data_IF_446425301639
#
_entry.id   IF_446425301639
#
_cell.length_a   1.000
_cell.length_b   1.000
_cell.length_c   1.000
_cell.angle_alpha   90.00
_cell.angle_beta   90.00
_cell.angle_gamma   90.00
#
_symmetry.space_group_name_H-M   'P 1'
#
loop_
_entity.id
_entity.type
_entity.pdbx_description
1 polymer ?
#
# COMPACT_ATOMS: atom_id res chain seq x y z
N UNK A 1 -18.13 -40.51 -40.98
CA UNK A 1 -18.84 -39.90 -39.52
C UNK A 1 -17.96 -40.20 -38.46
N UNK A 2 -18.11 -39.38 -37.70
CA UNK A 2 -16.99 -38.99 -36.44
C UNK A 2 -17.36 -39.75 -35.34
N UNK A 3 -18.46 -39.83 -35.19
CA UNK A 3 -19.59 -40.60 -34.06
C UNK A 3 -19.69 -39.45 -32.77
N UNK A 4 -19.99 -38.43 -32.83
CA UNK A 4 -20.02 -37.37 -32.00
C UNK A 4 -21.31 -37.25 -31.45
N UNK A 5 -21.48 -37.24 -30.12
CA UNK A 5 -22.89 -37.34 -29.48
C UNK A 5 -22.98 -36.03 -28.66
N UNK A 6 -24.06 -35.77 -27.98
CA UNK A 6 -25.22 -34.66 -27.34
C UNK A 6 -25.71 -33.64 -28.09
N UNK A 7 -25.97 -32.59 -27.55
CA UNK A 7 -26.75 -30.96 -28.09
C UNK A 7 -25.72 -30.23 -29.32
N UNK A 8 -26.18 -30.22 -30.01
CA UNK A 8 -25.12 -29.11 -31.14
C UNK A 8 -25.60 -27.75 -30.35
N UNK A 9 -24.85 -27.04 -30.20
CA UNK A 9 -25.15 -25.70 -29.67
C UNK A 9 -25.69 -24.58 -30.66
N UNK A 10 -26.40 -23.71 -30.29
CA UNK A 10 -27.38 -22.54 -30.91
C UNK A 10 -26.68 -21.25 -31.33
N UNK A 11 -25.69 -21.32 -31.00
CA UNK A 11 -24.65 -19.79 -30.92
C UNK A 11 -23.50 -19.83 -31.60
N UNK A 12 -23.25 -19.14 -32.00
CA UNK A 12 -21.75 -18.88 -32.88
C UNK A 12 -21.59 -19.35 -33.91
N UNK A 13 -20.74 -20.17 -34.40
CA UNK A 13 -20.70 -21.07 -35.57
C UNK A 13 -21.71 -21.83 -36.38
N UNK A 14 -22.98 -22.17 -34.79
CA UNK A 14 -23.59 -23.43 -35.28
C UNK A 14 -24.77 -22.59 -35.22
N UNK A 15 -24.79 -21.39 -35.60
CA UNK A 15 -26.38 -20.86 -35.86
C UNK A 15 -26.45 -20.50 -37.65
N UNK A 16 -25.88 -20.94 -38.48
CA UNK A 16 -26.01 -21.37 -39.65
C UNK A 16 -25.14 -22.42 -40.07
N UNK A 17 -25.96 -23.15 -41.13
CA UNK A 17 -25.79 -24.71 -41.83
C UNK A 17 -24.81 -24.12 -43.13
N UNK A 18 -24.14 -22.93 -43.65
CA UNK A 18 -23.44 -22.94 -44.57
C UNK A 18 -22.06 -23.27 -44.04
N UNK A 19 -21.78 -23.29 -42.53
CA UNK A 19 -20.22 -23.52 -41.74
C UNK A 19 -20.05 -24.50 -41.53
N UNK A 20 -21.05 -26.00 -41.33
CA UNK A 20 -20.76 -26.95 -40.99
C UNK A 20 -21.31 -28.01 -41.14
N UNK A 21 -21.21 -29.40 -41.49
CA UNK A 21 -22.01 -30.41 -41.64
C UNK A 21 -21.93 -31.46 -40.21
N UNK A 22 -22.89 -31.67 -39.63
CA UNK A 22 -23.25 -32.99 -38.81
C UNK A 22 -23.67 -33.85 -39.67
N UNK A 23 -23.84 -34.28 -40.82
CA UNK A 23 -24.14 -35.68 -41.31
C UNK A 23 -23.17 -36.63 -40.51
N UNK A 24 -23.48 -37.69 -40.85
CA UNK A 24 -22.44 -38.85 -39.81
C UNK A 24 -22.23 -39.29 -38.99
N UNK A 25 -23.22 -38.48 -38.11
CA UNK A 25 -23.20 -38.42 -36.53
C UNK A 25 -24.58 -38.67 -35.48
N UNK A 26 -25.03 -39.78 -35.41
CA UNK A 26 -26.35 -40.40 -35.37
C UNK A 26 -26.64 -39.99 -33.68
N UNK A 27 -25.78 -39.52 -32.93
CA UNK A 27 -26.05 -39.36 -31.48
C UNK A 27 -26.39 -37.77 -31.24
N UNK A 28 -26.07 -36.97 -31.96
CA UNK A 28 -26.41 -36.02 -32.07
C UNK A 28 -27.98 -35.54 -31.86
N UNK A 29 -28.46 -34.30 -31.45
CA UNK A 29 -29.58 -34.36 -31.26
C UNK A 29 -29.74 -32.36 -30.61
N UNK A 30 -30.99 -32.04 -31.12
CA UNK A 30 -31.23 -30.33 -30.29
C UNK A 30 -30.48 -29.78 -31.85
N UNK A 31 -30.23 -28.02 -31.37
CA UNK A 31 -29.27 -27.12 -32.49
C UNK A 31 -30.93 -26.28 -33.53
N UNK A 32 -29.82 -25.99 -34.21
CA UNK A 32 -30.70 -25.49 -35.27
C UNK A 32 -32.01 -25.78 -36.38
N UNK A 33 -33.68 -25.45 -36.02
CA UNK A 33 -33.97 -26.70 -36.62
C UNK A 33 -33.66 -27.18 -38.06
N UNK A 34 -33.09 -26.43 -38.67
CA UNK A 34 -32.41 -26.59 -40.65
C UNK A 34 -31.66 -28.18 -40.41
N UNK A 35 -31.23 -28.23 -39.19
CA UNK A 35 -30.41 -29.55 -39.19
C UNK A 35 -30.72 -30.98 -39.16
N UNK A 36 -32.60 -30.72 -38.60
CA UNK A 36 -33.55 -31.74 -38.68
C UNK A 36 -33.06 -32.92 -37.74
N UNK A 37 -32.52 -32.52 -36.68
CA UNK A 37 -32.18 -33.33 -35.73
C UNK A 37 -33.14 -33.64 -34.53
N UNK A 38 -33.15 -35.06 -33.86
CA UNK A 38 -34.09 -35.65 -32.96
C UNK A 38 -33.90 -34.25 -31.87
N UNK A 39 -35.01 -34.02 -31.19
CA UNK A 39 -35.00 -33.55 -29.79
C UNK A 39 -34.29 -33.94 -29.07
N UNK A 40 -33.67 -33.07 -27.68
CA UNK A 40 -32.36 -33.87 -27.19
C UNK A 40 -33.77 -34.41 -25.85
N UNK A 41 -33.46 -35.25 -24.87
CA UNK A 41 -34.26 -35.59 -23.71
C UNK A 41 -34.27 -34.59 -22.67
N UNK A 42 -35.26 -33.90 -22.17
CA UNK A 42 -34.94 -32.51 -21.59
C UNK A 42 -34.32 -32.82 -20.06
N UNK A 43 -34.33 -33.86 -19.83
CA UNK A 43 -33.20 -34.23 -18.76
C UNK A 43 -31.65 -33.81 -18.84
N UNK A 44 -31.45 -33.30 -20.39
CA UNK A 44 -30.09 -33.51 -20.66
C UNK A 44 -30.02 -31.86 -20.78
N UNK A 45 -30.90 -30.87 -21.00
CA UNK A 45 -30.88 -29.51 -21.13
C UNK A 45 -29.70 -28.95 -20.15
N UNK A 46 -28.84 -28.34 -20.18
CA UNK A 46 -27.72 -28.25 -18.98
C UNK A 46 -29.00 -26.48 -19.11
N UNK A 47 -29.47 -26.44 -17.58
CA UNK A 47 -29.89 -25.66 -17.54
C UNK A 47 -28.85 -23.99 -17.58
N UNK A 48 -29.30 -22.96 -18.62
CA UNK A 48 -28.18 -21.90 -18.85
C UNK A 48 -27.73 -21.09 -17.79
N UNK A 49 -26.83 -21.58 -16.73
CA UNK A 49 -26.70 -21.53 -15.47
C UNK A 49 -26.14 -19.55 -16.20
N UNK A 50 -27.27 -18.63 -16.06
CA UNK A 50 -27.07 -17.54 -16.84
C UNK A 50 -25.73 -16.93 -15.59
N UNK A 51 -24.53 -16.98 -16.92
CA UNK A 51 -23.65 -16.60 -16.00
C UNK A 51 -23.39 -14.54 -16.21
N UNK A 52 -24.35 -14.76 -14.75
CA UNK A 52 -24.03 -13.17 -14.29
C UNK A 52 -22.83 -12.62 -14.20
N UNK A 53 -22.77 -11.39 -15.04
CA UNK A 53 -21.90 -10.67 -15.68
C UNK A 53 -21.14 -10.36 -14.64
N UNK A 54 -19.86 -10.97 -14.64
CA UNK A 54 -18.84 -10.43 -13.64
C UNK A 54 -18.08 -8.97 -14.16
N UNK A 55 -19.50 -8.16 -13.97
CA UNK A 55 -18.78 -6.81 -14.73
C UNK A 55 -18.90 -6.31 -13.66
N UNK A 56 -19.19 -6.08 -12.85
CA UNK A 56 -19.11 -5.57 -11.16
C UNK A 56 -17.80 -5.83 -10.05
N UNK A 57 -16.94 -6.74 -10.64
CA UNK A 57 -15.64 -6.60 -9.48
C UNK A 57 -14.70 -6.00 -9.94
N UNK A 58 -14.49 -4.95 -11.44
CA UNK A 58 -13.40 -3.94 -11.60
C UNK A 58 -13.92 -3.01 -10.63
N UNK A 59 -14.80 -2.03 -10.75
CA UNK A 59 -15.90 -1.00 -10.42
C UNK A 59 -15.23 -1.43 -8.98
N UNK A 60 -15.36 -2.12 -8.39
CA UNK A 60 -14.67 -2.11 -6.60
C UNK A 60 -13.37 -1.87 -6.30
N UNK A 61 -12.56 -2.04 -7.45
CA UNK A 61 -11.36 -2.06 -7.08
C UNK A 61 -11.12 -0.24 -7.25
N UNK A 62 -11.28 0.26 -8.41
CA UNK A 62 -10.81 1.79 -8.74
C UNK A 62 -11.79 2.45 -7.71
N UNK A 63 -12.90 2.48 -6.86
CA UNK A 63 -13.59 2.97 -6.20
C UNK A 63 -12.80 2.98 -5.08
N UNK A 64 -12.64 1.94 -4.51
CA UNK A 64 -11.54 1.96 -2.55
C UNK A 64 -10.36 2.71 -3.17
N UNK A 65 -9.79 2.65 -4.42
CA UNK A 65 -8.61 3.48 -4.13
C UNK A 65 -8.25 5.30 -3.92
N UNK A 66 -9.75 5.66 -4.93
CA UNK A 66 -10.10 7.16 -5.31
C UNK A 66 -10.47 8.14 -3.73
N UNK A 67 -11.76 6.92 -3.27
CA UNK A 67 -12.18 7.30 -2.27
C UNK A 67 -11.00 7.20 -0.85
N UNK A 68 -10.02 6.10 -0.73
CA UNK A 68 -9.13 6.07 0.32
C UNK A 68 -8.13 7.12 0.25
N UNK A 69 -7.48 7.74 -1.05
CA UNK A 69 -6.78 8.66 -1.21
C UNK A 69 -7.24 9.95 -0.51
N UNK A 70 -8.72 10.40 -1.05
CA UNK A 70 -9.69 11.39 -0.42
C UNK A 70 -10.00 11.27 0.56
N UNK A 71 -9.82 10.49 1.22
CA UNK A 71 -9.96 10.47 2.75
C UNK A 71 -8.93 10.49 3.28
N UNK A 72 -7.56 10.26 3.33
CA UNK A 72 -6.15 10.54 3.68
C UNK A 72 -6.12 12.23 3.78
N UNK A 73 -6.40 12.62 2.57
CA UNK A 73 -5.95 14.40 2.37
C UNK A 73 -6.88 15.71 3.06
N UNK A 74 -8.10 14.53 3.48
CA UNK A 74 -9.28 15.19 4.28
C UNK A 74 -8.87 15.34 5.59
N UNK A 75 -8.05 14.10 6.08
CA UNK A 75 -7.65 13.91 7.45
C UNK A 75 -6.74 14.75 7.38
N UNK A 76 -5.37 15.01 6.97
CA UNK A 76 -4.20 15.81 6.34
C UNK A 76 -4.81 17.21 7.03
N UNK A 77 -5.56 17.57 5.84
CA UNK A 77 -5.64 19.38 5.69
C UNK A 77 -6.69 19.40 7.49
N UNK A 78 -7.50 18.58 8.01
CA UNK A 78 -8.38 18.65 9.16
C UNK A 78 -6.94 18.77 10.54
N UNK A 79 -5.92 18.12 10.83
CA UNK A 79 -4.52 17.83 11.59
C UNK A 79 -4.31 18.98 11.06
N UNK A 80 -3.64 19.22 10.01
CA UNK A 80 -2.96 20.94 9.32
C UNK A 80 -3.96 21.78 10.26
N UNK A 81 -4.77 21.68 9.84
CA UNK A 81 -6.06 22.77 10.15
C UNK A 81 -6.00 22.96 11.86
N UNK A 82 -6.38 22.12 12.57
CA UNK A 82 -5.92 22.02 14.12
C UNK A 82 -4.94 22.22 15.00
N UNK A 83 -3.43 21.97 13.75
CA UNK A 83 -2.62 22.46 14.63
C UNK A 83 -2.21 24.10 14.26
N UNK A 84 -2.88 24.54 13.31
CA UNK A 84 -2.61 25.68 12.91
C UNK A 84 -3.74 26.32 14.22
N UNK A 85 -4.93 26.55 14.00
CA UNK A 85 -6.14 26.54 15.27
C UNK A 85 -5.88 26.72 16.36
N UNK A 86 -4.78 25.83 16.89
CA UNK A 86 -3.92 25.18 18.51
C UNK A 86 -3.10 26.31 18.52
N UNK A 87 -2.60 26.54 17.25
CA UNK A 87 -1.09 27.92 17.37
C UNK A 87 -1.47 28.68 16.93
N UNK A 88 -1.99 29.82 17.69
CA UNK A 88 -2.04 31.04 17.69
C UNK A 88 -0.41 31.54 18.16
N UNK A 89 -0.31 32.23 16.96
CA UNK A 89 1.00 33.02 16.71
C UNK A 89 2.77 32.16 17.20
N UNK A 90 2.96 32.15 15.94
CA UNK A 90 4.51 32.29 15.72
C UNK A 90 4.60 32.17 14.07
N UNK A 91 4.99 33.07 13.47
CA UNK A 91 5.61 33.14 11.95
C UNK A 91 6.94 32.85 12.01
N UNK A 92 6.87 31.45 11.89
CA UNK A 92 8.42 31.05 11.91
C UNK A 92 8.58 29.46 10.71
N UNK A 93 7.98 29.36 9.75
CA UNK A 93 8.07 28.75 8.68
C UNK A 93 9.66 28.37 8.00
N UNK A 94 10.39 28.26 8.91
CA UNK A 94 11.90 27.82 8.42
C UNK A 94 12.08 26.68 9.35
N UNK A 95 11.54 25.70 10.19
CA UNK A 95 12.65 24.87 10.86
C UNK A 95 11.60 23.64 11.12
N UNK A 96 11.50 22.92 9.22
CA UNK A 96 11.11 21.40 9.67
C UNK A 96 11.92 20.28 9.66
N UNK A 97 13.05 21.04 9.78
CA UNK A 97 14.70 20.57 10.49
C UNK A 97 14.71 20.08 11.72
N UNK A 98 14.05 20.79 12.54
CA UNK A 98 13.88 20.64 13.90
C UNK A 98 13.57 19.75 14.68
N UNK A 99 12.74 18.91 13.97
CA UNK A 99 12.15 17.30 14.88
C UNK A 99 13.12 16.51 14.82
N UNK A 100 14.10 16.22 14.28
CA UNK A 100 15.29 15.34 14.51
C UNK A 100 16.43 16.05 15.22
N UNK A 101 16.57 17.31 15.66
CA UNK A 101 17.45 18.07 16.52
C UNK A 101 16.69 17.39 18.01
N UNK A 102 15.95 17.29 18.24
CA UNK A 102 14.75 17.57 19.54
C UNK A 102 15.41 16.32 20.68
N UNK A 103 16.44 15.42 20.17
CA UNK A 103 16.94 14.24 20.85
C UNK A 103 18.63 14.51 21.61
N UNK A 104 19.23 15.85 21.07
CA UNK A 104 20.25 16.03 21.42
C UNK A 104 20.51 17.19 22.29
N UNK A 105 20.52 17.41 23.96
CA UNK A 105 20.49 18.34 24.71
C UNK A 105 22.09 19.33 23.78
N UNK A 106 21.72 20.41 23.33
CA UNK A 106 22.81 21.22 22.60
C UNK A 106 23.44 21.95 24.15
N UNK A 107 24.30 21.84 24.16
CA UNK A 107 25.96 22.29 25.23
C UNK A 107 26.40 23.28 24.98
N UNK A 108 26.83 24.27 24.78
CA UNK A 108 27.82 25.29 24.67
C UNK A 108 29.34 24.62 24.85
N UNK A 109 30.30 24.82 23.95
CA UNK A 109 31.59 24.78 24.04
C UNK A 109 31.58 25.52 25.60
N UNK A 110 31.33 27.36 26.30
CA UNK A 110 31.68 27.15 27.23
C UNK A 110 31.40 26.79 28.37
N UNK A 111 30.30 25.59 28.71
CA UNK A 111 29.66 25.20 29.53
C UNK A 111 30.20 23.85 29.45
N UNK A 112 30.91 23.05 28.49
CA UNK A 112 31.68 21.93 28.24
C UNK A 112 33.05 22.84 29.13
N UNK A 113 33.31 23.85 28.85
CA UNK A 113 35.21 24.34 29.23
C UNK A 113 34.70 24.68 30.83
N UNK A 114 33.55 25.56 31.39
CA UNK A 114 32.86 25.64 32.61
C UNK A 114 32.89 24.09 33.80
N UNK A 115 32.48 23.35 33.03
CA UNK A 115 31.89 21.58 33.50
C UNK A 115 32.97 20.89 33.85
N UNK A 116 34.51 21.12 32.93
CA UNK A 116 35.17 20.23 33.08
C UNK A 116 36.38 21.18 33.71
N UNK A 117 36.70 22.24 33.97
CA UNK A 117 37.08 22.99 34.81
C UNK A 117 38.83 23.52 34.00
N UNK A 118 38.25 24.20 32.58
CA UNK A 118 38.92 24.23 31.24
C UNK A 118 40.05 23.01 30.89
N UNK A 119 39.32 21.89 31.14
CA UNK A 119 39.61 20.41 30.66
C UNK A 119 41.32 20.37 31.42
N UNK A 120 40.73 20.69 32.25
CA UNK A 120 42.01 21.00 33.65
C UNK A 120 42.52 18.97 33.72
N UNK A 121 43.65 18.64 33.27
CA UNK A 121 44.08 17.24 33.90
C UNK A 121 44.01 16.81 34.79
N UNK A 122 43.45 17.32 36.15
CA UNK A 122 42.95 16.65 36.99
C UNK A 122 41.92 16.10 37.28
N UNK A 123 41.27 16.55 35.44
CA UNK A 123 39.56 15.54 35.00
C UNK A 123 39.54 14.92 34.27
N UNK A 124 41.22 14.56 33.36
CA UNK A 124 41.32 13.69 32.77
C UNK A 124 40.95 12.32 33.14
N UNK A 125 40.13 11.26 32.50
CA UNK A 125 40.15 10.08 32.75
C UNK A 125 40.68 9.17 31.89
N UNK A 126 41.04 9.48 30.93
CA UNK A 126 41.92 8.49 29.73
C UNK A 126 42.26 9.54 28.20
N UNK A 127 43.63 8.64 28.18
CA UNK A 127 43.70 9.72 26.31
C UNK A 127 44.69 8.44 25.67
N UNK A 128 44.06 8.38 24.28
CA UNK A 128 44.62 7.72 23.22
C UNK A 128 44.59 8.10 22.17
N UNK A 129 44.08 7.53 20.98
CA UNK A 129 44.37 8.07 19.43
C UNK A 129 43.53 8.62 18.74
N UNK A 130 42.18 8.63 20.00
CA UNK A 130 41.01 9.58 19.28
C UNK A 130 41.27 10.60 20.24
N UNK A 131 42.04 11.25 20.68
CA UNK A 131 42.52 12.50 21.56
C UNK A 131 42.11 11.82 23.42
N UNK A 132 41.91 12.92 24.51
CA UNK A 132 41.46 12.84 25.75
C UNK A 132 40.14 13.08 26.09
N UNK A 133 39.48 12.41 26.86
CA UNK A 133 38.67 12.65 28.03
C UNK A 133 38.34 12.75 28.81
N UNK A 134 37.89 13.97 29.45
CA UNK A 134 37.40 15.10 30.74
C UNK A 134 36.41 14.67 31.59
N UNK A 135 36.46 14.04 32.75
CA UNK A 135 35.02 14.37 33.19
C UNK A 135 34.37 15.88 33.72
N UNK A 136 33.39 15.63 33.45
CA UNK A 136 32.73 17.20 33.64
C UNK A 136 31.70 16.90 34.44
N UNK A 137 30.77 18.47 35.21
CA UNK A 137 29.41 18.62 35.69
C UNK A 137 28.92 20.07 35.14
N UNK A 138 27.97 18.98 34.52
CA UNK A 138 27.01 20.28 33.83
C UNK A 138 26.07 20.97 35.00
N UNK A 139 26.38 22.37 35.08
CA UNK A 139 25.34 23.09 35.50
C UNK A 139 23.87 23.24 34.32
N UNK A 140 22.95 23.80 35.70
CA UNK A 140 22.19 23.64 36.64
C UNK A 140 22.79 22.19 37.26
N UNK A 141 21.95 21.33 36.81
CA UNK A 141 21.87 20.20 37.28
C UNK A 141 22.55 19.28 38.22
N UNK A 142 23.99 19.65 38.01
CA UNK A 142 25.24 18.86 37.96
C UNK A 142 25.40 17.48 37.57
N UNK A 143 24.98 17.37 35.83
CA UNK A 143 24.74 16.41 35.27
C UNK A 143 26.23 15.87 34.98
N UNK A 144 26.59 14.67 35.56
CA UNK A 144 28.16 14.30 35.63
C UNK A 144 27.95 13.62 33.63
N UNK A 145 29.15 14.02 33.09
CA UNK A 145 29.63 14.00 31.70
C UNK A 145 30.77 13.69 31.63
N UNK A 146 30.95 12.99 30.19
CA UNK A 146 32.36 12.44 29.92
C UNK A 146 32.60 13.41 28.65
N UNK A 147 33.66 14.45 28.51
CA UNK A 147 33.85 15.48 27.21
C UNK A 147 34.88 14.92 26.66
N UNK A 148 34.43 14.51 25.33
CA UNK A 148 36.14 13.96 24.39
C UNK A 148 36.66 15.20 23.56
N UNK A 149 37.54 15.63 23.72
CA UNK A 149 38.18 16.43 22.89
C UNK A 149 39.04 15.63 21.87
#
# INVERSE_FOLDING_TARGET
GNDFEGMVPTKGIFQTLVKFSVSGNGKLCGGIPELKLRPCPQNVVPKVARHSSSKNKIFIGVGTGVASLLLLLLALTFLMKRKKGNGADNPSNLLSSSSLLSFYERVSYEELRAATHDFSSSNLVGSGNFGSVFRGLLAPESKAVAVKV
#
